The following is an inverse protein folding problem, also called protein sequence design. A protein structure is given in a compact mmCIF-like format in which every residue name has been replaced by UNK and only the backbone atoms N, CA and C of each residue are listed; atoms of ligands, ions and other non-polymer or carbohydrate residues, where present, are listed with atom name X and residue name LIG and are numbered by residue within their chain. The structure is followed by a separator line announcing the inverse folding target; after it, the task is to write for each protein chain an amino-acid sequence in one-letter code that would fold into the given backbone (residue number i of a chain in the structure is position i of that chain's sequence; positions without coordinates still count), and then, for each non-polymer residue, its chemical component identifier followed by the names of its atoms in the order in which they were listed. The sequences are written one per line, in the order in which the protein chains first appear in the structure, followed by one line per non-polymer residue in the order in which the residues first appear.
data_IF_510038741401
#
_entry.id   IF_510038741401
#
_cell.length_a   1.000
_cell.length_b   1.000
_cell.length_c   1.000
_cell.angle_alpha   90.00
_cell.angle_beta   90.00
_cell.angle_gamma   90.00
#
_symmetry.space_group_name_H-M   'P 1'
#
loop_
_entity.id
_entity.type
_entity.pdbx_description
1 polymer ?
#
# COMPACT_ATOMS: atom_id res chain seq x y z
N UNK A 1 -0.25 -12.65 17.41
CA UNK A 1 0.41 -11.85 18.27
C UNK A 1 1.54 -11.10 17.58
N UNK A 2 2.72 -12.00 17.32
CA UNK A 2 3.88 -11.42 16.35
C UNK A 2 3.71 -10.69 15.15
N UNK A 3 2.53 -11.82 14.67
CA UNK A 3 2.02 -11.77 13.14
C UNK A 3 1.85 -10.17 12.91
N UNK A 4 0.56 -9.59 13.63
CA UNK A 4 0.19 -8.01 14.08
C UNK A 4 1.26 -7.28 14.21
N UNK A 5 2.39 -7.48 15.04
CA UNK A 5 3.42 -6.68 15.32
C UNK A 5 4.01 -6.75 13.82
N UNK A 6 4.57 -7.32 12.62
CA UNK A 6 4.69 -7.57 11.98
C UNK A 6 4.03 -6.50 10.91
N UNK A 7 2.99 -6.80 11.21
CA UNK A 7 2.06 -5.82 10.19
C UNK A 7 2.18 -4.35 10.50
N UNK A 8 2.54 -3.99 11.53
CA UNK A 8 2.29 -2.94 12.10
C UNK A 8 3.44 -2.19 11.79
N UNK A 9 5.13 -2.94 11.69
CA UNK A 9 6.48 -2.90 11.28
C UNK A 9 6.36 -2.57 9.71
N UNK A 10 5.57 -3.33 9.26
CA UNK A 10 5.12 -2.76 7.54
C UNK A 10 4.97 -1.70 7.31
N UNK A 11 3.26 -1.35 7.88
CA UNK A 11 2.77 -0.02 7.78
C UNK A 11 3.49 1.21 8.10
N UNK A 12 4.60 1.30 9.41
CA UNK A 12 5.02 2.18 9.39
C UNK A 12 6.14 2.01 8.25
N UNK A 13 7.38 0.88 8.00
CA UNK A 13 7.82 1.12 6.46
C UNK A 13 7.50 1.83 5.59
N UNK A 14 6.07 1.36 5.13
CA UNK A 14 5.50 1.52 4.15
C UNK A 14 5.44 2.77 3.96
N UNK A 15 4.66 4.05 5.37
CA UNK A 15 4.49 5.32 5.35
C UNK A 15 5.91 6.13 5.59
N UNK A 16 7.15 5.41 5.86
CA UNK A 16 8.33 6.06 6.26
C UNK A 16 9.11 6.54 4.86
N UNK A 17 8.58 5.18 4.17
CA UNK A 17 9.09 5.47 2.76
C UNK A 17 8.75 6.35 1.24
N UNK A 18 7.60 6.00 1.74
CA UNK A 18 6.55 7.13 1.29
C UNK A 18 6.89 8.47 1.51
N UNK A 19 6.99 9.26 2.96
CA UNK A 19 7.04 10.16 3.16
C UNK A 19 8.26 10.88 2.80
N UNK A 20 9.67 10.38 3.07
CA UNK A 20 10.83 10.14 2.53
C UNK A 20 11.02 10.41 0.67
N UNK A 21 10.63 9.09 -0.05
CA UNK A 21 10.56 9.75 -1.03
C UNK A 21 10.21 10.80 -1.72
N UNK A 22 8.58 11.37 -1.19
CA UNK A 22 8.12 12.54 -1.19
C UNK A 22 8.82 13.88 -0.88
N UNK A 23 9.71 13.61 0.00
CA UNK A 23 10.89 14.87 0.21
C UNK A 23 11.76 14.72 -0.35
N UNK A 24 11.96 13.80 -1.41
CA UNK A 24 13.54 14.14 -1.72
C UNK A 24 13.41 13.76 -3.68
N UNK A 25 12.30 13.50 -4.16
CA UNK A 25 12.03 13.21 -5.37
C UNK A 25 10.46 14.52 -5.99
N UNK A 26 10.48 15.10 -6.73
CA UNK A 26 9.20 15.78 -7.32
C UNK A 26 8.58 15.06 -7.87
N UNK A 27 7.04 15.14 -7.87
CA UNK A 27 6.08 14.19 -8.43
C UNK A 27 6.51 14.46 -9.77
N UNK A 28 6.12 12.92 -10.42
CA UNK A 28 6.44 12.88 -11.69
C UNK A 28 4.99 13.24 -12.70
N UNK A 29 5.29 13.80 -13.67
CA UNK A 29 4.37 14.62 -14.87
C UNK A 29 4.29 14.01 -16.09
N UNK A 30 3.30 14.15 -17.05
CA UNK A 30 3.88 14.58 -18.44
C UNK A 30 5.09 15.06 -18.83
N UNK A 31 5.92 15.03 -19.59
CA UNK A 31 6.65 15.43 -19.46
C UNK A 31 8.09 16.08 -19.13
N UNK A 32 7.87 15.51 -17.62
CA UNK A 32 8.53 16.03 -16.25
C UNK A 32 8.70 14.99 -15.31
N UNK A 33 9.69 13.30 -15.31
CA UNK A 33 9.62 13.30 -14.34
C UNK A 33 11.41 13.01 -14.11
N UNK A 34 11.78 13.20 -12.70
CA UNK A 34 12.52 12.89 -12.05
C UNK A 34 13.16 11.56 -11.38
N UNK A 35 14.11 10.82 -11.75
CA UNK A 35 14.01 9.38 -11.25
C UNK A 35 15.46 9.09 -10.36
N UNK A 36 15.57 8.27 -9.39
CA UNK A 36 16.65 8.40 -8.58
C UNK A 36 17.34 6.76 -9.47
N UNK A 37 18.42 6.97 -10.65
CA UNK A 37 18.49 5.70 -11.11
C UNK A 37 19.87 4.42 -10.03
N UNK A 38 19.33 3.40 -9.91
CA UNK A 38 20.10 2.64 -8.66
C UNK A 38 20.47 1.27 -9.68
N UNK A 39 19.91 0.88 -10.52
CA UNK A 39 20.87 0.03 -11.25
C UNK A 39 20.35 0.43 -13.07
N UNK A 40 20.77 -0.09 -13.99
CA UNK A 40 20.27 0.27 -15.31
C UNK A 40 18.80 -0.19 -15.84
N UNK A 41 18.40 -1.13 -14.97
CA UNK A 41 17.01 -1.62 -14.85
C UNK A 41 16.21 -1.48 -13.64
N UNK A 42 16.50 -0.80 -12.84
CA UNK A 42 15.52 -0.40 -11.45
C UNK A 42 15.64 1.49 -10.94
N UNK A 43 14.83 1.80 -10.68
CA UNK A 43 14.59 3.29 -10.75
C UNK A 43 13.47 3.54 -10.26
N UNK A 44 14.05 4.77 -8.61
CA UNK A 44 13.07 5.44 -8.00
C UNK A 44 12.18 6.22 -8.42
N UNK A 45 10.79 6.14 -8.70
CA UNK A 45 10.33 7.62 -9.39
C UNK A 45 9.03 7.95 -8.26
N UNK A 46 9.00 9.25 -7.99
CA UNK A 46 7.49 9.31 -7.13
C UNK A 46 6.28 9.58 -8.05
N UNK A 47 5.39 9.24 -8.05
CA UNK A 47 3.94 8.85 -8.61
C UNK A 47 2.49 8.95 -7.53
N UNK A 48 1.55 9.61 -7.60
CA UNK A 48 0.52 9.38 -6.97
C UNK A 48 -0.63 8.47 -8.03
N UNK A 49 -0.64 7.44 -7.29
CA UNK A 49 -1.79 6.69 -7.86
C UNK A 49 -3.13 6.86 -7.14
N UNK A 50 -4.02 7.29 -8.41
CA UNK A 50 -5.67 7.76 -7.47
C UNK A 50 -6.51 6.58 -8.14
N UNK A 51 -5.85 5.39 -8.53
CA UNK A 51 -6.44 3.91 -8.53
C UNK A 51 -6.23 3.80 -10.24
N UNK A 52 -5.32 4.21 -10.82
CA UNK A 52 -5.30 4.29 -12.31
C UNK A 52 -5.10 2.51 -12.77
N UNK A 53 -4.59 1.88 -11.71
CA UNK A 53 -4.92 0.12 -12.21
C UNK A 53 -6.03 -0.03 -13.11
N UNK A 54 -7.03 1.18 -13.53
CA UNK A 54 -8.44 0.52 -14.00
C UNK A 54 -8.38 2.46 -14.80
N UNK A 55 -7.26 2.08 -15.38
CA UNK A 55 -7.76 3.46 -16.06
C UNK A 55 -8.95 4.00 -17.31
N UNK A 56 -10.00 3.06 -16.95
CA UNK A 56 -11.71 3.19 -17.37
C UNK A 56 -12.11 3.85 -16.36
N UNK A 57 -11.76 4.34 -15.12
CA UNK A 57 -12.23 4.68 -14.45
C UNK A 57 -11.36 6.06 -13.84
N UNK A 58 -10.05 6.49 -14.05
CA UNK A 58 -9.44 7.53 -13.96
C UNK A 58 -10.26 8.73 -14.12
N UNK A 59 -11.18 8.90 -14.75
CA UNK A 59 -11.98 9.98 -15.30
C UNK A 59 -13.44 10.15 -14.63
N UNK A 60 -13.52 9.02 -14.15
CA UNK A 60 -15.20 8.67 -13.23
C UNK A 60 -15.36 10.10 -12.40
N UNK A 61 -14.84 11.01 -12.14
CA UNK A 61 -14.74 11.80 -10.77
C UNK A 61 -14.95 11.72 -9.43
N UNK A 62 -13.68 10.62 -9.18
CA UNK A 62 -13.35 10.78 -8.00
C UNK A 62 -13.76 9.22 -7.21
N UNK A 63 -14.86 8.68 -7.35
CA UNK A 63 -15.61 8.00 -6.33
C UNK A 63 -14.62 6.57 -6.45
N UNK A 64 -13.90 6.40 -6.98
CA UNK A 64 -13.38 5.30 -6.85
C UNK A 64 -12.41 5.07 -5.54
N UNK A 65 -11.69 6.61 -5.40
CA UNK A 65 -11.11 6.58 -4.05
C UNK A 65 -12.21 5.71 -2.61
N UNK A 66 -13.31 6.56 -2.87
CA UNK A 66 -14.11 5.57 -1.85
C UNK A 66 -14.51 4.47 -1.86
N UNK A 67 -14.78 3.75 -2.80
CA UNK A 67 -14.52 2.25 -3.16
C UNK A 67 -13.58 1.74 -2.73
N UNK A 68 -11.98 1.69 -3.09
CA UNK A 68 -10.79 1.13 -2.66
C UNK A 68 -10.73 1.65 -1.17
N UNK A 69 -10.92 2.75 -0.72
CA UNK A 69 -11.35 2.68 0.70
C UNK A 69 -11.96 1.85 1.26
N UNK A 70 -13.49 1.43 0.84
CA UNK A 70 -14.10 0.75 1.42
C UNK A 70 -13.89 -0.88 1.45
N UNK A 71 -13.14 -1.30 0.22
CA UNK A 71 -12.67 -2.44 -0.22
C UNK A 71 -11.54 -2.76 1.00
N UNK A 72 -10.44 -2.03 1.05
CA UNK A 72 -8.95 -1.84 1.50
C UNK A 72 -9.48 -2.44 3.31
N UNK A 73 -10.35 -1.41 3.60
CA UNK A 73 -11.48 -1.76 4.95
C UNK A 73 -11.95 -2.92 5.05
N UNK A 74 -12.54 -3.43 4.13
CA UNK A 74 -13.39 -4.49 4.43
C UNK A 74 -12.49 -5.74 4.15
N UNK A 75 -11.17 -6.11 3.57
CA UNK A 75 -9.93 -6.96 3.22
C UNK A 75 -9.43 -6.67 4.58
N UNK A 76 -8.67 -5.69 5.01
CA UNK A 76 -7.91 -5.67 6.00
C UNK A 76 -8.83 -6.31 7.26
N UNK A 77 -9.88 -6.24 7.35
CA UNK A 77 -10.82 -6.39 8.76
C UNK A 77 -11.20 -8.10 8.33
N UNK A 78 -11.44 -8.35 7.37
CA UNK A 78 -11.30 -9.72 7.16
C UNK A 78 -10.21 -10.91 7.25
N UNK A 79 -8.97 -9.89 6.88
CA UNK A 79 -7.27 -10.66 6.99
C UNK A 79 -6.91 -10.22 8.65
N UNK A 80 -7.27 -9.45 9.14
CA UNK A 80 -7.09 -9.43 10.47
C UNK A 80 -7.90 -10.06 11.37
N UNK A 81 -9.45 -10.61 11.29
CA UNK A 81 -10.03 -11.77 11.75
C UNK A 81 -9.52 -13.11 11.66
N UNK A 82 -9.26 -13.54 9.84
CA UNK A 82 -8.38 -14.64 9.18
C UNK A 82 -7.08 -14.77 10.41
N UNK A 83 -6.19 -13.82 10.53
CA UNK A 83 -5.13 -14.39 11.07
C UNK A 83 -5.41 -14.57 12.74
N UNK A 84 -6.21 -14.19 13.02
CA UNK A 84 -6.34 -13.90 14.62
C UNK A 84 -6.62 -15.77 14.96
N UNK A 85 -7.38 -16.23 13.90
CA UNK A 85 -8.07 -17.88 13.99
C UNK A 85 -6.71 -18.22 13.88
N UNK A 86 -6.04 -18.39 12.62
CA UNK A 86 -4.62 -19.23 12.44
C UNK A 86 -3.81 -19.07 12.99
N UNK A 87 -3.26 -18.04 13.54
CA UNK A 87 -1.92 -17.31 14.21
C UNK A 87 -0.92 -18.58 14.81
N UNK A 88 -1.57 -19.93 15.37
CA UNK A 88 -0.57 -20.77 16.05
C UNK A 88 -0.73 -21.89 15.50
N UNK A 89 -1.25 -22.21 14.15
CA UNK A 89 -1.41 -23.43 13.39
C UNK A 89 -0.77 -23.47 12.42
N UNK A 90 -0.90 -22.01 11.79
CA UNK A 90 -0.48 -22.13 9.70
C UNK A 90 0.29 -20.61 10.21
N UNK A 91 2.17 -21.18 10.80
CA UNK A 91 2.89 -20.57 10.51
C UNK A 91 3.29 -19.39 9.57
N UNK A 92 3.45 -20.27 8.23
CA UNK A 92 3.28 -19.99 6.95
C UNK A 92 2.50 -18.78 6.16
N UNK A 93 0.89 -19.24 6.54
CA UNK A 93 0.26 -18.49 5.89
C UNK A 93 -0.48 -17.44 7.10
N UNK A 94 -0.10 -17.55 8.23
CA UNK A 94 0.17 -16.39 9.21
C UNK A 94 1.09 -15.16 9.06
N UNK A 95 2.09 -16.03 8.45
CA UNK A 95 3.16 -15.01 8.00
C UNK A 95 2.99 -13.82 6.59
N UNK A 96 2.03 -14.67 5.45
CA UNK A 96 1.79 -14.86 4.50
C UNK A 96 0.22 -13.29 4.59
N UNK A 97 -0.36 -13.63 5.28
CA UNK A 97 -1.35 -12.86 5.38
C UNK A 97 -1.05 -11.75 6.71
N UNK A 98 -0.06 -11.75 7.44
CA UNK A 98 0.48 -10.41 8.20
C UNK A 98 1.33 -9.38 7.30
N UNK A 99 1.36 -9.44 6.00
CA UNK A 99 2.09 -8.96 5.01
C UNK A 99 0.98 -8.57 3.93
N UNK A 100 0.19 -9.42 3.40
CA UNK A 100 -0.62 -8.78 3.13
C UNK A 100 -1.82 -7.79 3.94
N UNK A 101 -1.57 -7.37 5.09
CA UNK A 101 -2.73 -7.01 5.71
C UNK A 101 -1.93 -5.69 6.24
N UNK A 102 -0.29 -5.58 6.45
CA UNK A 102 0.17 -4.70 6.00
C UNK A 102 0.37 -3.43 4.89
N UNK A 103 0.48 -4.47 3.76
CA UNK A 103 0.20 -3.58 2.41
C UNK A 103 -1.10 -3.21 2.47
N UNK A 104 -2.34 -3.69 2.77
CA UNK A 104 -3.71 -3.44 2.59
C UNK A 104 -3.92 -2.45 3.45
N UNK A 105 -3.36 -2.36 4.60
CA UNK A 105 -3.77 -1.15 5.57
C UNK A 105 -2.81 0.69 5.15
N UNK A 106 -1.34 -0.28 4.84
CA UNK A 106 -0.78 1.11 3.97
C UNK A 106 -1.34 2.15 3.38
N UNK A 107 -1.96 1.23 2.50
CA UNK A 107 -2.73 2.15 0.83
C UNK A 107 -3.63 2.42 1.20
N UNK A 108 -4.73 2.05 2.24
CA UNK A 108 -6.05 2.33 2.82
C UNK A 108 -5.50 4.04 3.55
N UNK A 109 -4.59 3.86 4.42
CA UNK A 109 -3.83 5.30 5.01
C UNK A 109 -3.80 6.44 3.99
N UNK A 110 -3.12 5.85 2.72
CA UNK A 110 -2.69 7.03 1.88
C UNK A 110 -4.16 7.66 1.11
N UNK A 111 -5.02 6.68 1.09
CA UNK A 111 -6.69 6.74 0.42
C UNK A 111 -7.50 7.74 1.44
N UNK A 112 -7.03 7.66 3.04
CA UNK A 112 -8.05 8.00 3.99
C UNK A 112 -7.60 9.55 4.19
N UNK A 113 -6.30 10.01 3.55
CA UNK A 113 -6.11 11.15 4.16
C UNK A 113 -6.14 11.82 2.53
#
# INVERSE_FOLDING_TARGET
MIYFFISAVLIVLDQASKYYMSSILPLCQPGYCRSIEILPVFKFTLLHNKGAAFSFLSDAGGWQRYLLVSVSTVVSVVIAAWLYRIYKTEKLLALSLAFILGGAIGNLVDRAV
#
